data_IF_807540846241
#
_entry.id   IF_807540846241
#
_cell.length_a   1.000
_cell.length_b   1.000
_cell.length_c   1.000
_cell.angle_alpha   90.00
_cell.angle_beta   90.00
_cell.angle_gamma   90.00
#
_symmetry.space_group_name_H-M   'P 1'
#
loop_
_entity.id
_entity.type
_entity.pdbx_description
1 polymer ?
#
# COMPACT_ATOMS: atom_id res chain seq x y z
N UNK A 1 -32.84 -1.49 -27.73
CA UNK A 1 -31.97 -1.26 -27.27
C UNK A 1 -31.26 -2.90 -26.83
N UNK A 2 -30.26 -3.90 -27.37
CA UNK A 2 -29.94 -4.76 -26.40
C UNK A 2 -28.81 -4.07 -25.49
N UNK A 3 -28.80 -4.47 -24.67
CA UNK A 3 -27.43 -4.13 -23.88
C UNK A 3 -26.20 -4.94 -24.35
N UNK A 4 -25.70 -4.41 -24.58
CA UNK A 4 -23.86 -4.89 -25.38
C UNK A 4 -23.38 -5.57 -24.00
N UNK A 5 -23.09 -6.97 -23.93
CA UNK A 5 -22.22 -7.91 -23.24
C UNK A 5 -20.85 -7.67 -23.19
N UNK A 6 -20.52 -7.00 -22.47
CA UNK A 6 -18.98 -6.61 -22.31
C UNK A 6 -18.23 -8.21 -22.48
N UNK A 7 -17.52 -8.16 -23.14
CA UNK A 7 -16.87 -9.52 -23.28
C UNK A 7 -15.79 -9.14 -21.64
N UNK A 8 -15.26 -10.75 -21.56
CA UNK A 8 -14.62 -11.31 -19.66
C UNK A 8 -13.29 -10.14 -20.40
N UNK A 9 -12.62 -9.94 -21.34
CA UNK A 9 -11.73 -8.85 -21.61
C UNK A 9 -11.37 -7.80 -20.82
N UNK A 10 -12.68 -6.92 -21.08
CA UNK A 10 -12.20 -5.32 -20.97
C UNK A 10 -12.86 -5.41 -19.61
N UNK A 11 -13.33 -6.41 -18.54
CA UNK A 11 -13.44 -5.82 -17.24
C UNK A 11 -12.58 -5.51 -16.57
N UNK A 12 -12.62 -4.33 -16.08
CA UNK A 12 -11.62 -3.70 -14.75
C UNK A 12 -11.64 -4.22 -13.49
N UNK A 13 -11.54 -5.32 -13.00
CA UNK A 13 -11.82 -5.27 -11.22
C UNK A 13 -10.70 -5.09 -10.87
N UNK A 14 -10.92 -4.16 -10.05
CA UNK A 14 -9.79 -3.58 -8.54
C UNK A 14 -9.97 -4.66 -8.03
N UNK A 15 -8.15 -4.50 -7.26
CA UNK A 15 -7.52 -5.59 -6.00
C UNK A 15 -8.92 -5.17 -4.66
N UNK A 16 -8.73 -6.38 -4.26
CA UNK A 16 -9.28 -6.36 -2.82
C UNK A 16 -8.91 -4.79 -2.19
N UNK A 17 -10.05 -4.17 -1.35
CA UNK A 17 -9.70 -2.91 -0.18
C UNK A 17 -8.57 -1.94 -1.06
N UNK A 18 -9.03 -2.30 -2.68
CA UNK A 18 -7.84 -1.10 -3.60
C UNK A 18 -8.22 0.53 -3.41
N UNK A 19 -7.53 1.24 -3.20
CA UNK A 19 -7.96 3.06 -2.85
C UNK A 19 -6.82 3.83 -3.36
N UNK A 20 -6.94 5.19 -3.74
CA UNK A 20 -5.94 5.57 -3.78
C UNK A 20 -5.19 6.35 -2.15
N UNK A 21 -4.04 6.41 -2.11
CA UNK A 21 -3.64 6.97 -0.84
C UNK A 21 -3.38 8.48 -1.58
N UNK A 22 -2.61 8.73 -2.78
CA UNK A 22 -2.44 10.04 -3.16
C UNK A 22 -1.99 9.82 -4.82
N UNK A 23 -2.19 11.03 -5.63
CA UNK A 23 -2.14 10.37 -7.59
C UNK A 23 -0.25 10.23 -7.53
N UNK A 24 -0.51 8.87 -7.79
CA UNK A 24 0.86 7.66 -8.45
C UNK A 24 0.94 6.82 -7.02
N UNK A 25 0.35 7.38 -5.90
CA UNK A 25 0.65 6.07 -4.37
C UNK A 25 -1.03 5.42 -3.91
N UNK A 26 -0.81 4.31 -4.25
CA UNK A 26 -2.08 3.58 -4.41
C UNK A 26 -1.93 2.39 -3.21
N UNK A 27 -2.85 1.67 -2.79
CA UNK A 27 -2.68 0.65 -1.38
C UNK A 27 -4.05 -0.03 -2.13
N UNK A 28 -3.44 -1.82 -1.73
CA UNK A 28 -4.66 -2.57 -1.64
C UNK A 28 -4.68 -3.98 -0.41
N UNK A 29 -5.03 -4.99 -0.85
CA UNK A 29 -4.53 -6.46 -0.98
C UNK A 29 -3.98 -6.64 -1.74
N UNK A 30 -3.75 -8.22 -1.68
CA UNK A 30 -2.71 -9.14 -2.34
C UNK A 30 -3.69 -8.97 -3.82
N UNK A 31 -2.89 -8.47 -4.93
CA UNK A 31 -3.53 -8.72 -6.55
C UNK A 31 -3.86 -10.34 -6.67
N UNK A 32 -4.64 -10.76 -7.40
CA UNK A 32 -5.06 -11.98 -8.38
C UNK A 32 -5.10 -11.97 -9.73
N UNK A 33 -5.05 -12.59 -10.68
CA UNK A 33 -4.97 -12.64 -11.71
C UNK A 33 -6.61 -11.92 -12.84
N UNK A 34 -7.60 -12.27 -11.79
CA UNK A 34 -8.57 -10.79 -12.34
C UNK A 34 -8.61 -9.48 -12.28
N UNK A 35 -7.24 -8.80 -11.81
CA UNK A 35 -7.11 -7.79 -11.49
C UNK A 35 -6.41 -7.49 -12.74
N UNK A 36 -5.39 -8.43 -12.99
CA UNK A 36 -4.38 -7.95 -14.60
C UNK A 36 -4.62 -6.79 -15.27
N UNK A 37 -5.46 -6.62 -15.92
CA UNK A 37 -6.40 -5.87 -16.58
C UNK A 37 -6.00 -4.67 -15.98
N UNK A 38 -6.94 -4.55 -15.14
CA UNK A 38 -6.97 -2.80 -14.12
C UNK A 38 -5.70 -2.78 -13.76
N UNK A 39 -4.48 -3.68 -13.16
CA UNK A 39 -3.08 -2.91 -13.02
C UNK A 39 -2.52 -2.33 -14.13
N UNK A 40 -2.57 -3.12 -15.24
CA UNK A 40 -2.14 -3.01 -16.81
C UNK A 40 -2.48 -1.07 -17.24
N UNK A 41 -3.79 -1.02 -16.68
CA UNK A 41 -4.70 0.20 -16.82
C UNK A 41 -3.73 1.77 -15.91
N UNK A 42 -3.35 0.77 -14.71
CA UNK A 42 -2.81 1.78 -13.82
C UNK A 42 -1.56 1.90 -14.01
N UNK A 43 -0.70 1.35 -15.01
CA UNK A 43 0.62 1.78 -15.50
C UNK A 43 1.73 1.68 -14.57
N UNK A 44 1.48 1.02 -13.44
CA UNK A 44 2.22 0.58 -12.06
C UNK A 44 3.74 0.55 -12.90
N UNK A 45 4.54 1.43 -11.66
CA UNK A 45 5.95 1.48 -12.18
C UNK A 45 6.76 0.09 -11.09
N UNK A 46 6.01 0.29 -9.91
CA UNK A 46 6.20 -0.76 -8.75
C UNK A 46 5.16 -1.36 -7.75
N UNK A 47 5.70 -2.20 -7.27
CA UNK A 47 4.82 -2.98 -6.59
C UNK A 47 5.91 -2.93 -5.09
N UNK A 48 5.21 -2.22 -4.08
CA UNK A 48 5.72 -2.64 -2.26
C UNK A 48 4.77 -3.87 -1.98
N UNK A 49 5.29 -4.80 -1.28
CA UNK A 49 5.29 -6.22 -0.53
C UNK A 49 5.42 -5.83 1.00
N UNK A 50 4.32 -6.20 1.63
CA UNK A 50 4.52 -5.48 2.96
C UNK A 50 4.25 -6.85 3.65
N UNK A 51 4.11 -8.26 3.44
CA UNK A 51 4.13 -9.54 3.99
C UNK A 51 5.04 -10.50 3.39
N UNK A 52 5.22 -11.40 4.42
CA UNK A 52 6.78 -12.28 4.37
C UNK A 52 5.84 -13.39 3.78
N UNK A 53 4.93 -13.87 4.13
CA UNK A 53 3.87 -15.18 2.99
C UNK A 53 4.67 -14.89 1.70
N UNK A 54 4.85 -16.08 1.71
CA UNK A 54 4.83 -16.58 -0.54
C UNK A 54 3.62 -15.80 -0.89
N UNK A 55 3.35 -14.92 -1.53
CA UNK A 55 2.03 -14.25 -2.01
C UNK A 55 2.38 -14.76 -3.49
N UNK A 56 2.52 -15.64 -3.67
CA UNK A 56 2.67 -16.36 -5.36
C UNK A 56 1.48 -15.94 -6.41
N UNK A 57 1.70 -16.30 -7.56
CA UNK A 57 0.75 -16.02 -8.50
C UNK A 57 0.55 -14.70 -9.68
N UNK A 58 1.39 -13.70 -9.05
CA UNK A 58 1.65 -12.87 -10.08
C UNK A 58 3.16 -12.11 -10.43
N UNK A 59 3.73 -13.24 -10.39
CA UNK A 59 5.39 -12.73 -10.82
C UNK A 59 5.68 -13.18 -11.97
N UNK A 60 5.65 -13.47 -12.61
CA UNK A 60 5.14 -13.50 -14.32
C UNK A 60 4.79 -12.30 -14.77
N UNK A 61 3.46 -11.74 -14.21
CA UNK A 61 2.94 -10.93 -14.91
C UNK A 61 3.62 -9.24 -14.52
N UNK A 62 4.20 -9.20 -13.22
CA UNK A 62 5.11 -7.92 -13.06
C UNK A 62 6.35 -8.25 -13.73
N UNK A 63 6.60 -9.38 -14.15
CA UNK A 63 7.94 -9.05 -15.44
C UNK A 63 7.57 -8.66 -16.49
N UNK A 64 6.94 -9.26 -17.04
CA UNK A 64 6.06 -9.12 -18.17
C UNK A 64 5.73 -7.62 -18.10
N UNK A 65 5.20 -6.98 -17.13
CA UNK A 65 4.95 -5.35 -17.06
C UNK A 65 5.99 -4.80 -17.00
N UNK A 66 6.87 -4.88 -16.63
CA UNK A 66 8.09 -4.28 -16.05
C UNK A 66 8.12 -3.44 -14.47
N UNK A 67 7.28 -3.92 -13.89
CA UNK A 67 6.96 -3.65 -12.62
C UNK A 67 7.89 -4.28 -11.90
N UNK A 68 8.54 -3.62 -11.00
CA UNK A 68 9.62 -3.63 -9.70
C UNK A 68 9.05 -4.00 -9.00
N UNK A 69 9.16 -5.07 -8.00
CA UNK A 69 8.62 -5.28 -7.03
C UNK A 69 9.50 -5.18 -5.87
N UNK A 70 8.98 -4.52 -4.92
CA UNK A 70 9.73 -4.01 -3.14
C UNK A 70 9.68 -4.75 -2.40
N UNK A 71 9.99 -5.72 -1.42
CA UNK A 71 9.69 -6.85 -0.51
C UNK A 71 10.19 -5.97 0.56
N UNK A 72 9.65 -5.56 1.51
CA UNK A 72 9.42 -5.21 2.79
C UNK A 72 8.73 -6.40 3.95
N UNK A 73 9.15 -7.23 4.08
CA UNK A 73 8.59 -8.39 4.85
C UNK A 73 8.23 -7.98 6.18
N UNK A 74 6.99 -8.20 6.70
CA UNK A 74 6.63 -7.68 8.11
C UNK A 74 5.55 -9.60 8.31
N UNK A 75 6.23 -9.62 9.53
CA UNK A 75 5.63 -11.10 9.74
C UNK A 75 4.07 -10.64 9.99
N UNK A 76 2.66 -11.63 9.78
CA UNK A 76 1.89 -11.34 10.12
C UNK A 76 1.18 -12.72 11.12
N UNK A 77 1.15 -11.90 12.26
CA UNK A 77 0.60 -12.33 13.65
C UNK A 77 -0.16 -11.53 13.96
N UNK A 78 -1.19 -12.38 14.68
CA UNK A 78 -2.67 -12.85 15.25
C UNK A 78 -2.11 -12.11 16.96
N UNK A 79 -2.95 -11.01 17.47
CA UNK A 79 -2.42 -10.61 18.59
C UNK A 79 -2.01 -11.68 19.42
N UNK A 80 -1.43 -11.39 20.39
CA UNK A 80 -1.93 -10.10 21.19
C UNK A 80 0.19 -9.53 21.48
N UNK A 81 1.27 -10.39 20.52
CA UNK A 81 2.55 -10.19 21.22
C UNK A 81 3.50 -9.55 19.81
N UNK A 82 2.79 -9.43 18.64
CA UNK A 82 3.54 -8.77 17.81
C UNK A 82 3.43 -7.05 17.25
N UNK A 83 4.78 -6.63 17.47
CA UNK A 83 5.06 -5.70 16.92
C UNK A 83 5.59 -5.11 15.80
N UNK A 84 4.67 -4.22 14.74
CA UNK A 84 5.20 -3.67 13.40
C UNK A 84 6.39 -3.24 13.85
N UNK A 85 7.67 -3.89 13.26
CA UNK A 85 9.09 -3.75 12.45
C UNK A 85 9.12 -2.21 12.19
N UNK A 86 9.52 -1.34 13.24
CA UNK A 86 9.45 0.52 12.72
C UNK A 86 10.69 0.56 11.70
N UNK A 87 11.75 0.19 11.60
CA UNK A 87 12.47 -0.16 10.81
C UNK A 87 12.23 -0.18 9.41
N UNK A 88 11.55 -1.36 9.55
CA UNK A 88 11.16 -2.19 7.64
C UNK A 88 9.71 -1.25 7.36
N UNK A 89 8.93 -0.21 7.96
CA UNK A 89 8.00 1.00 8.11
C UNK A 89 8.66 2.15 7.46
N UNK A 90 10.04 2.31 8.06
CA UNK A 90 10.74 3.64 7.84
C UNK A 90 11.30 3.67 6.71
N UNK A 91 11.94 2.63 6.28
CA UNK A 91 12.70 2.13 4.91
C UNK A 91 11.05 2.12 3.79
N UNK A 92 10.03 1.48 4.32
CA UNK A 92 9.17 1.46 3.01
C UNK A 92 8.61 2.85 3.10
N UNK A 93 8.63 4.04 3.85
CA UNK A 93 7.56 5.42 3.82
C UNK A 93 9.51 6.40 2.68
N UNK A 94 10.72 5.79 2.88
CA UNK A 94 11.64 6.32 2.18
C UNK A 94 11.30 5.98 0.79
N UNK A 95 10.65 5.14 0.16
CA UNK A 95 10.49 4.33 -1.24
C UNK A 95 9.22 5.14 -1.59
N UNK A 96 8.45 5.34 -0.56
CA UNK A 96 7.00 6.16 -1.08
C UNK A 96 7.29 7.84 -1.16
N UNK A 97 8.53 8.41 0.02
CA UNK A 97 8.73 9.84 -0.65
C UNK A 97 9.69 9.74 -1.97
N UNK A 98 9.87 8.76 -2.84
CA UNK A 98 10.62 8.81 -3.75
C UNK A 98 9.60 8.95 -4.50
N UNK A 99 9.74 9.99 -5.74
CA UNK A 99 8.42 10.13 -6.93
C UNK A 99 9.36 8.81 -7.92
N UNK A 100 10.32 8.33 -7.66
CA UNK A 100 11.00 7.48 -8.80
C UNK A 100 10.02 6.23 -9.31
N UNK A 101 9.46 6.14 -8.00
CA UNK A 101 9.08 4.49 -7.88
C UNK A 101 7.40 4.99 -8.12
N UNK A 102 7.30 6.10 -8.12
CA UNK A 102 5.49 6.05 -8.93
C UNK A 102 5.54 6.25 -10.22
N UNK A 103 3.95 5.37 -10.81
CA UNK A 103 2.90 5.32 -10.13
C UNK A 103 3.26 4.02 -8.87
N UNK A 104 3.09 3.15 -7.73
CA UNK A 104 3.30 2.87 -6.90
C UNK A 104 2.25 2.02 -6.51
N UNK A 105 2.22 0.56 -6.06
CA UNK A 105 1.22 -0.08 -5.36
C UNK A 105 1.61 -0.68 -4.03
N UNK A 106 1.00 -0.15 -3.04
CA UNK A 106 1.48 -0.73 -1.70
C UNK A 106 0.26 -2.16 -1.63
N UNK A 107 0.74 -3.15 -1.22
CA UNK A 107 -0.03 -4.07 -0.53
C UNK A 107 0.75 -5.65 0.58
N UNK A 108 -0.42 -5.56 1.43
CA UNK A 108 -0.20 -6.89 2.04
C UNK A 108 -1.30 -7.88 1.54
N UNK A 109 -1.49 -9.05 2.92
CA UNK A 109 -2.75 -10.15 1.98
C UNK A 109 -3.82 -9.32 1.74
N UNK A 110 -4.49 -8.43 2.87
CA UNK A 110 -5.61 -7.84 2.89
C UNK A 110 -6.01 -6.51 2.46
N UNK A 111 -4.74 -5.70 2.56
CA UNK A 111 -4.65 -4.63 2.32
C UNK A 111 -4.72 -3.24 3.63
N UNK A 112 -5.20 -4.53 4.78
CA UNK A 112 -5.65 -3.73 6.12
C UNK A 112 -4.60 -3.37 7.17
N UNK A 113 -4.31 -3.85 7.89
CA UNK A 113 -3.00 -3.43 9.09
C UNK A 113 -2.00 -2.97 8.49
N UNK A 114 -0.80 -4.15 7.97
CA UNK A 114 0.32 -3.75 7.42
C UNK A 114 0.41 -2.30 6.83
N UNK A 115 -0.18 -2.16 5.20
CA UNK A 115 -0.59 -1.67 4.59
C UNK A 115 -1.24 -0.35 5.47
N UNK A 116 -2.48 -0.12 6.25
CA UNK A 116 -2.75 0.65 7.15
C UNK A 116 -1.74 1.47 7.69
N UNK A 117 -1.08 0.89 8.47
CA UNK A 117 0.27 1.49 9.53
C UNK A 117 1.33 2.43 8.63
N UNK A 118 1.73 1.71 7.64
CA UNK A 118 2.50 2.19 6.66
C UNK A 118 1.66 3.49 5.90
N UNK A 119 0.64 3.68 5.62
CA UNK A 119 -0.22 4.44 4.75
C UNK A 119 -0.60 5.76 6.00
N UNK A 120 -0.70 5.34 7.36
CA UNK A 120 -1.54 6.22 8.30
C UNK A 120 0.18 7.24 8.55
N UNK A 121 1.48 6.00 8.57
CA UNK A 121 2.70 7.15 9.07
C UNK A 121 3.12 7.96 7.96
N UNK A 122 2.83 7.63 6.63
CA UNK A 122 2.76 8.73 5.48
C UNK A 122 1.94 9.85 5.78
N UNK A 123 0.36 9.68 6.32
CA UNK A 123 -0.42 10.68 6.73
C UNK A 123 0.48 11.41 7.76
N UNK A 124 1.11 10.92 8.74
CA UNK A 124 1.56 11.50 9.55
C UNK A 124 2.75 12.44 8.85
N UNK A 125 3.84 11.72 8.05
CA UNK A 125 4.62 12.90 7.24
C UNK A 125 3.64 14.33 6.45
N UNK A 126 2.34 13.99 6.03
CA UNK A 126 1.43 14.86 5.27
C UNK A 126 1.09 15.65 6.35
N UNK A 127 1.55 15.99 7.94
CA UNK A 127 0.52 16.48 8.95
C UNK A 127 -0.37 16.46 9.56
N UNK A 128 -1.07 15.26 8.79
CA UNK A 128 -2.55 14.79 8.90
C UNK A 128 -2.98 14.76 10.62
N UNK A 129 -3.85 14.78 10.63
CA UNK A 129 -4.39 15.17 12.58
C UNK A 129 -4.76 13.61 12.20
N UNK A 130 -4.06 12.90 14.18
CA UNK A 130 -3.92 11.94 14.22
C UNK A 130 -5.74 10.91 14.08
N UNK A 131 -6.94 12.25 14.70
CA UNK A 131 -7.92 11.86 14.53
C UNK A 131 -8.63 10.91 12.96
N UNK A 132 -8.07 12.26 11.82
CA UNK A 132 -8.06 11.74 10.36
C UNK A 132 -7.79 10.68 10.03
N UNK A 133 -6.15 10.30 10.46
CA UNK A 133 -5.64 9.63 9.89
C UNK A 133 -6.17 7.97 10.50
N UNK A 134 -6.60 8.13 11.95
CA UNK A 134 -7.35 6.90 12.67
C UNK A 134 -8.99 6.42 11.96
N UNK A 135 -9.31 7.63 11.66
CA UNK A 135 -10.79 7.54 10.61
C UNK A 135 -10.30 6.65 9.48
N UNK A 136 -9.24 6.70 8.96
CA UNK A 136 -8.74 6.40 7.46
C UNK A 136 -8.85 4.91 7.55
N UNK A 137 -7.73 5.21 8.60
CA UNK A 137 -6.93 3.56 8.97
C UNK A 137 -8.58 2.51 9.23
N UNK A 138 -9.31 3.07 10.00
CA UNK A 138 -10.67 1.85 11.08
C UNK A 138 -11.56 2.03 9.29
N UNK A 139 -11.40 2.96 8.21
CA UNK A 139 -12.21 2.66 7.34
C UNK A 139 -11.57 1.23 6.26
N UNK A 140 -10.48 1.30 5.98
CA UNK A 140 -9.77 0.17 5.64
C UNK A 140 -9.62 -0.99 6.14
N UNK A 141 -9.69 -0.79 7.67
CA UNK A 141 -9.51 -2.31 8.25
C UNK A 141 -10.86 -2.76 8.53
N UNK A 142 -12.00 -1.89 8.63
CA UNK A 142 -13.26 -2.43 8.76
C UNK A 142 -13.49 -3.16 10.18
N UNK A 143 -14.03 -4.04 10.05
CA UNK A 143 -14.33 -5.07 11.36
C UNK A 143 -13.45 -5.67 11.55
N UNK A 144 -12.18 -5.68 11.25
CA UNK A 144 -10.57 -6.38 11.82
C UNK A 144 -10.12 -5.06 12.22
N UNK A 145 -10.39 -3.64 12.92
CA UNK A 145 -9.54 -3.23 13.69
C UNK A 145 -8.72 -3.22 14.89
N UNK A 146 -7.57 -2.76 14.19
CA UNK A 146 -6.28 -3.25 15.78
C UNK A 146 -6.22 -1.58 16.29
N UNK A 147 -6.19 -2.02 17.56
CA UNK A 147 -5.61 -0.54 18.32
C UNK A 147 -3.75 -0.52 18.62
N UNK A 148 -3.30 -1.55 18.75
CA UNK A 148 -2.24 -1.68 18.36
C UNK A 148 -1.56 -1.02 16.86
N UNK A 149 -1.97 -1.06 16.17
CA UNK A 149 -1.90 -0.54 14.93
C UNK A 149 -1.82 1.09 14.90
N UNK A 150 -3.16 1.62 15.58
CA UNK A 150 -3.54 3.30 15.54
C UNK A 150 -2.08 3.21 16.94
N UNK A 151 -1.71 2.78 17.82
CA UNK A 151 -0.69 2.83 18.70
C UNK A 151 0.48 3.21 17.95
N UNK A 152 0.72 2.39 17.32
CA UNK A 152 1.81 2.06 16.52
C UNK A 152 2.15 3.23 15.67
N UNK A 153 1.19 4.21 15.19
CA UNK A 153 0.97 5.24 14.39
C UNK A 153 1.13 6.45 14.64
N UNK A 154 0.67 6.02 15.79
CA UNK A 154 0.65 7.36 17.06
C UNK A 154 1.91 7.50 17.65
N UNK A 155 2.92 6.45 17.86
CA UNK A 155 4.11 6.55 18.39
C UNK A 155 5.47 6.82 17.05
N UNK A 156 4.89 6.13 15.74
CA UNK A 156 6.03 6.54 15.10
C UNK A 156 6.95 7.63 14.80
N UNK A 157 8.18 7.79 14.63
CA UNK A 157 8.71 8.71 14.94
C UNK A 157 9.25 9.56 13.16
N UNK A 158 8.46 10.37 12.76
CA UNK A 158 8.90 11.11 11.69
C UNK A 158 9.93 11.57 11.42
N UNK A 159 10.70 12.28 12.51
CA UNK A 159 11.81 13.11 12.17
C UNK A 159 12.47 12.58 11.79
N UNK A 160 12.86 11.06 12.01
CA UNK A 160 13.78 9.70 11.66
C UNK A 160 13.62 9.23 10.15
N UNK A 161 12.53 9.91 9.19
CA UNK A 161 12.23 9.14 7.65
C UNK A 161 13.08 10.04 6.80
N UNK A 162 14.72 9.37 6.88
CA UNK A 162 15.38 9.98 5.75
C UNK A 162 14.69 10.12 4.42
N UNK A 163 14.59 10.92 3.37
CA UNK A 163 14.53 10.86 2.04
C UNK A 163 15.47 12.01 1.19
N UNK A 164 15.34 11.45 -0.42
CA UNK A 164 15.98 12.89 -0.92
C UNK A 164 15.14 13.72 -1.28
N UNK A 165 15.88 14.64 -1.25
CA UNK A 165 15.02 15.98 -1.41
C UNK A 165 14.78 16.66 -3.33
N UNK A 166 15.48 15.77 -3.93
CA UNK A 166 15.51 16.05 -5.05
C UNK A 166 14.32 15.27 -5.48
N UNK A 167 13.68 14.32 -5.03
CA UNK A 167 12.81 13.52 -5.77
C UNK A 167 11.37 13.28 -4.99
N UNK A 168 11.59 14.06 -3.75
CA UNK A 168 10.49 14.23 -2.92
C UNK A 168 8.71 14.27 -3.73
N UNK A 169 7.82 13.93 -3.11
CA UNK A 169 6.90 14.58 -3.65
C UNK A 169 6.41 15.87 -3.30
N UNK A 170 5.67 16.39 -4.42
CA UNK A 170 5.49 17.86 -4.67
C UNK A 170 4.74 18.97 -3.15
N UNK A 171 3.77 17.95 -2.28
CA UNK A 171 2.97 17.96 -1.17
C UNK A 171 4.18 17.59 -0.31
N UNK A 172 5.25 17.42 -0.39
CA UNK A 172 6.07 17.67 1.00
C UNK A 172 7.05 18.78 1.14
N UNK A 173 6.92 19.91 1.32
CA UNK A 173 7.42 21.05 1.71
C UNK A 173 8.88 20.88 2.84
#
# INVERSE_FOLDING_TARGET
MEPQRYSGSDLLIPPLNFGMVYPGIYRSGHPNNNNHNFMKKMKLKTILVLCIEEVSGNEQFYQDSGIQVLEFGIEGNKEPFVNMPEDVIRRALQVLLDVRYHPILIHCNKGKHRTGCLVGCLRKVQKWSLTSIFEEYRRFAGNKVRILDQQFIELFQTDQVRYDRRYKPSWLT
#
